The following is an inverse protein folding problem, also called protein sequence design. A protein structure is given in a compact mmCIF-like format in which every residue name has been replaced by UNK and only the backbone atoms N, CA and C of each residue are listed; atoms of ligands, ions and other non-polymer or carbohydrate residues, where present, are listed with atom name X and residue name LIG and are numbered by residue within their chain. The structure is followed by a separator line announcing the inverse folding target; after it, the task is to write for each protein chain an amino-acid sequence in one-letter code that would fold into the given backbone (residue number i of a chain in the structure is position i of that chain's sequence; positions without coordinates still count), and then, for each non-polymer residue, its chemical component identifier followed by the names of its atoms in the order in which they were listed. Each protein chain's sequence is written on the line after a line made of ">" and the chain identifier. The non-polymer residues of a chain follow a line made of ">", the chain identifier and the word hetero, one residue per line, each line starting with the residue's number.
data_IF_772813272617
#
_entry.id   IF_772813272617
#
_cell.length_a   1.000
_cell.length_b   1.000
_cell.length_c   1.000
_cell.angle_alpha   90.00
_cell.angle_beta   90.00
_cell.angle_gamma   90.00
#
_symmetry.space_group_name_H-M   'P 1'
#
loop_
_entity.id
_entity.type
_entity.pdbx_description
1 polymer ?
#
# COMPACT_ATOMS: atom_id res chain seq x y z
N UNK A 1 -9.99 32.67 2.38
CA UNK A 1 -8.88 32.25 2.85
C UNK A 1 -8.39 30.51 2.46
N UNK A 2 -9.41 29.45 2.45
CA UNK A 2 -9.27 28.41 1.78
C UNK A 2 -8.79 28.53 0.28
N UNK A 3 -8.79 29.28 -0.26
CA UNK A 3 -8.69 29.42 -1.75
C UNK A 3 -6.92 29.88 -2.01
N UNK A 4 -6.39 30.40 -1.30
CA UNK A 4 -4.76 30.53 -1.08
C UNK A 4 -4.17 29.43 -0.78
N UNK A 5 -4.32 28.48 -0.03
CA UNK A 5 -3.85 27.69 0.90
C UNK A 5 -3.86 26.50 -0.49
N UNK A 6 -4.44 26.23 -0.69
CA UNK A 6 -4.98 25.46 -2.21
C UNK A 6 -4.07 25.50 -3.51
N UNK A 7 -4.06 26.92 -3.72
CA UNK A 7 -3.41 27.48 -4.57
C UNK A 7 -1.94 27.21 -4.52
N UNK A 8 -1.08 27.33 -3.46
CA UNK A 8 -0.15 27.26 -3.09
C UNK A 8 0.67 26.02 -3.09
N UNK A 9 -0.32 24.76 -2.27
CA UNK A 9 -0.16 23.60 -2.57
C UNK A 9 -0.17 23.15 -3.51
N UNK A 10 -0.70 23.30 -5.15
CA UNK A 10 -0.67 22.42 -6.37
C UNK A 10 0.32 23.23 -6.82
N UNK A 11 0.65 24.22 -6.80
CA UNK A 11 2.26 24.56 -7.11
C UNK A 11 3.54 24.07 -6.41
N UNK A 12 3.20 23.76 -5.25
CA UNK A 12 4.74 23.00 -4.83
C UNK A 12 4.51 21.70 -4.64
N UNK A 13 3.56 20.90 -4.91
CA UNK A 13 3.36 19.51 -5.59
C UNK A 13 3.76 19.26 -7.43
N UNK A 14 3.22 20.35 -8.39
CA UNK A 14 3.39 20.92 -9.53
C UNK A 14 5.14 20.71 -9.91
N UNK A 15 5.38 21.72 -9.23
CA UNK A 15 6.77 22.41 -8.89
C UNK A 15 8.04 21.49 -8.44
N UNK A 16 7.77 20.36 -7.46
CA UNK A 16 8.38 19.34 -6.63
C UNK A 16 8.51 18.48 -7.96
N UNK A 17 7.23 18.13 -8.89
CA UNK A 17 7.04 16.73 -9.60
C UNK A 17 8.09 17.11 -10.71
N UNK A 18 8.17 18.46 -10.87
CA UNK A 18 8.63 19.06 -12.27
C UNK A 18 10.28 18.78 -11.70
N UNK A 19 10.35 19.47 -10.62
CA UNK A 19 11.79 19.35 -10.07
C UNK A 19 12.82 18.03 -10.47
N UNK A 20 12.18 16.86 -9.80
CA UNK A 20 12.48 15.57 -10.13
C UNK A 20 12.70 14.91 -11.74
N UNK A 21 12.38 15.87 -12.62
CA UNK A 21 12.39 15.64 -13.95
C UNK A 21 13.52 15.91 -14.76
N UNK A 22 14.36 17.23 -13.70
CA UNK A 22 15.68 17.78 -13.78
C UNK A 22 16.50 16.56 -13.52
N UNK A 23 17.90 16.49 -14.92
CA UNK A 23 18.70 15.52 -14.61
C UNK A 23 19.72 16.22 -13.62
N UNK A 24 19.79 15.96 -12.14
CA UNK A 24 20.60 16.47 -11.20
C UNK A 24 21.98 15.89 -10.92
N UNK A 25 22.25 14.96 -11.26
CA UNK A 25 23.25 13.87 -11.44
C UNK A 25 23.02 13.15 -10.05
N UNK A 26 23.71 12.14 -9.64
CA UNK A 26 23.36 11.36 -8.89
C UNK A 26 23.89 11.81 -6.84
N UNK A 27 24.60 12.82 -6.80
CA UNK A 27 24.69 14.01 -5.40
C UNK A 27 24.54 15.34 -5.46
N UNK A 28 23.33 16.08 -6.22
CA UNK A 28 23.47 17.49 -6.72
C UNK A 28 23.80 18.00 -5.22
N UNK A 29 23.68 19.02 -5.05
CA UNK A 29 24.17 20.39 -4.44
C UNK A 29 22.68 20.76 -3.96
N UNK A 30 22.78 20.79 -2.71
CA UNK A 30 20.99 21.43 -1.73
C UNK A 30 20.89 22.74 -2.22
N UNK A 31 21.59 23.68 -3.30
CA UNK A 31 21.98 24.61 -3.98
C UNK A 31 20.86 24.15 -5.45
N UNK A 32 21.43 23.31 -5.81
CA UNK A 32 21.10 22.72 -7.46
C UNK A 32 19.49 22.38 -7.54
N UNK A 33 19.73 21.62 -6.28
CA UNK A 33 17.85 20.95 -5.99
C UNK A 33 17.11 22.11 -6.09
N UNK A 34 17.11 22.85 -4.93
CA UNK A 34 16.57 24.22 -4.59
C UNK A 34 16.51 25.30 -5.71
N UNK A 35 17.41 25.22 -6.58
CA UNK A 35 17.46 26.48 -8.10
C UNK A 35 16.72 25.25 -8.88
N UNK A 36 16.47 24.23 -8.77
CA UNK A 36 15.21 23.00 -9.86
C UNK A 36 13.90 23.09 -9.62
N UNK A 37 13.73 23.06 -8.31
CA UNK A 37 12.56 23.35 -7.30
C UNK A 37 12.06 24.90 -7.88
N UNK A 38 12.48 26.09 -7.83
CA UNK A 38 12.08 27.52 -8.26
C UNK A 38 12.14 27.22 -9.27
N UNK A 39 12.54 26.52 -10.49
CA UNK A 39 12.82 26.96 -11.51
C UNK A 39 10.89 25.96 -11.70
N UNK A 40 11.05 24.56 -11.38
CA UNK A 40 9.70 23.96 -11.45
C UNK A 40 8.47 24.81 -11.15
N UNK A 41 8.80 25.32 -10.08
CA UNK A 41 7.86 26.50 -9.21
C UNK A 41 7.33 27.52 -10.56
N UNK A 42 8.30 28.06 -11.02
CA UNK A 42 8.16 29.49 -12.13
C UNK A 42 7.19 28.71 -12.93
N UNK A 43 7.54 27.19 -13.74
CA UNK A 43 6.88 26.38 -14.22
C UNK A 43 5.76 26.23 -14.50
N UNK A 44 4.95 25.55 -13.31
CA UNK A 44 4.22 25.06 -12.37
C UNK A 44 2.93 26.51 -12.37
N UNK A 45 3.93 27.83 -11.94
CA UNK A 45 3.01 29.01 -11.93
C UNK A 45 2.11 29.77 -13.44
N UNK A 46 3.25 29.37 -14.11
CA UNK A 46 3.51 30.08 -15.05
C UNK A 46 2.42 28.89 -16.11
N UNK A 47 2.07 27.28 -16.04
CA UNK A 47 1.14 26.47 -16.40
C UNK A 47 -0.41 26.79 -15.44
N UNK A 48 -0.02 27.23 -14.31
CA UNK A 48 -1.65 27.30 -13.84
C UNK A 48 -2.11 28.43 -14.19
N UNK A 49 -1.25 29.60 -14.58
CA UNK A 49 -1.63 30.91 -15.39
C UNK A 49 -2.42 30.55 -16.93
N UNK A 50 -1.98 29.80 -17.17
CA UNK A 50 -2.06 29.45 -18.55
C UNK A 50 -3.80 28.62 -18.68
N UNK A 51 -3.96 27.80 -17.82
CA UNK A 51 -5.09 26.66 -17.11
C UNK A 51 -5.89 27.77 -17.06
N UNK A 52 -5.86 29.13 -16.44
CA UNK A 52 -6.84 29.86 -16.16
C UNK A 52 -7.65 30.26 -17.15
N UNK A 53 -7.27 30.71 -18.41
CA UNK A 53 -7.58 31.05 -19.65
C UNK A 53 -8.43 29.53 -20.15
N UNK A 54 -8.40 28.35 -20.39
CA UNK A 54 -8.56 27.53 -20.89
C UNK A 54 -10.00 26.83 -20.29
N UNK A 55 -10.24 27.20 -18.82
CA UNK A 55 -11.06 26.52 -17.68
C UNK A 55 -12.00 26.75 -17.22
N UNK A 56 -13.15 26.82 -16.88
CA UNK A 56 -14.37 27.69 -16.34
C UNK A 56 -14.10 27.53 -14.78
N UNK A 57 -14.87 28.93 -14.45
CA UNK A 57 -14.72 29.08 -12.76
C UNK A 57 -15.15 28.05 -12.05
N UNK A 58 -16.17 27.35 -12.39
CA UNK A 58 -16.63 26.29 -11.48
C UNK A 58 -15.70 25.05 -11.40
N UNK A 59 -15.27 24.58 -12.40
CA UNK A 59 -14.30 24.10 -12.64
C UNK A 59 -12.94 23.97 -11.76
N UNK A 60 -12.50 24.88 -12.17
CA UNK A 60 -11.33 25.81 -11.05
C UNK A 60 -11.87 25.82 -9.50
N UNK A 61 -13.23 25.89 -8.79
CA UNK A 61 -13.31 25.84 -8.04
C UNK A 61 -13.44 24.38 -7.18
N UNK A 62 -14.04 23.84 -8.09
CA UNK A 62 -13.80 21.61 -7.56
C UNK A 62 -12.32 21.12 -7.09
N UNK A 63 -11.53 21.72 -8.50
CA UNK A 63 -10.62 21.39 -8.48
C UNK A 63 -9.68 22.59 -6.72
N UNK A 64 -9.83 23.43 -6.47
CA UNK A 64 -9.00 23.54 -5.54
C UNK A 64 -9.30 23.60 -4.60
N UNK A 65 -10.70 22.46 -4.46
CA UNK A 65 -11.20 22.31 -2.83
C UNK A 65 -10.92 20.81 -3.19
N UNK A 66 -10.78 20.04 -3.97
CA UNK A 66 -10.30 18.82 -4.12
C UNK A 66 -8.74 18.92 -3.27
N UNK A 67 -7.73 19.56 -3.55
CA UNK A 67 -6.16 19.70 -3.99
C UNK A 67 -5.94 19.38 -2.20
N UNK A 68 -6.40 19.83 -1.11
CA UNK A 68 -6.26 19.90 0.43
C UNK A 68 -6.50 18.58 0.76
N UNK A 69 -7.62 17.61 -0.07
CA UNK A 69 -8.04 16.50 0.77
C UNK A 69 -7.14 15.29 -0.18
N UNK A 70 -6.57 15.77 -1.23
CA UNK A 70 -5.60 14.87 -1.98
C UNK A 70 -4.68 15.16 -1.39
N UNK A 71 -3.67 15.92 0.06
CA UNK A 71 -2.55 15.67 0.33
C UNK A 71 -2.21 14.54 1.52
N UNK A 72 -3.65 14.35 1.66
CA UNK A 72 -3.79 12.71 2.57
C UNK A 72 -3.05 11.48 1.91
N UNK A 73 -3.05 11.10 0.62
CA UNK A 73 -2.55 10.16 0.51
C UNK A 73 -0.92 10.21 0.24
N UNK A 74 -0.57 11.48 -0.18
CA UNK A 74 0.88 12.04 -0.37
C UNK A 74 1.51 11.88 0.94
N UNK A 75 1.02 12.58 2.06
CA UNK A 75 1.25 12.32 3.03
C UNK A 75 1.84 11.24 4.16
N UNK A 76 0.74 10.16 3.82
CA UNK A 76 0.15 8.53 4.00
C UNK A 76 1.45 8.22 3.34
N UNK A 77 2.22 8.13 1.93
CA UNK A 77 2.72 6.97 1.62
C UNK A 77 3.87 7.66 1.38
N UNK A 78 3.99 9.37 1.03
CA UNK A 78 5.06 10.02 1.40
C UNK A 78 5.90 9.61 2.86
N UNK A 79 5.19 9.52 3.75
CA UNK A 79 5.46 9.14 5.29
C UNK A 79 6.42 7.82 5.76
N UNK A 80 5.62 6.80 4.93
CA UNK A 80 6.01 5.28 4.61
C UNK A 80 6.55 5.04 4.14
N UNK A 81 7.43 5.62 2.92
CA UNK A 81 8.31 5.18 1.63
C UNK A 81 9.87 6.44 2.58
N UNK A 82 9.25 7.45 2.77
CA UNK A 82 10.60 8.50 3.60
C UNK A 82 11.36 7.30 4.85
N UNK A 83 10.31 6.52 5.12
CA UNK A 83 10.66 5.73 6.79
C UNK A 83 10.17 6.47 8.04
N UNK A 84 9.70 7.49 8.02
CA UNK A 84 9.15 8.66 9.29
C UNK A 84 8.30 7.89 9.83
N UNK A 85 7.42 7.08 9.58
CA UNK A 85 5.69 6.62 10.29
C UNK A 85 6.03 5.20 9.45
N UNK A 86 5.49 4.71 10.56
CA UNK A 86 4.92 3.08 10.43
C UNK A 86 3.45 3.25 9.62
N UNK A 87 2.68 2.57 9.06
CA UNK A 87 1.25 2.51 8.58
C UNK A 87 0.85 2.53 9.28
N UNK A 88 0.45 2.46 10.31
CA UNK A 88 -0.22 2.71 11.58
C UNK A 88 -0.03 4.08 12.18
N UNK A 89 0.71 4.86 12.52
CA UNK A 89 1.48 6.05 12.75
C UNK A 89 1.04 7.19 11.75
N UNK A 90 1.12 6.54 9.85
CA UNK A 90 0.60 6.83 9.11
C UNK A 90 -0.82 7.60 9.10
N UNK A 91 -1.79 6.91 9.56
CA UNK A 91 -3.10 6.42 9.82
C UNK A 91 -3.10 7.86 11.15
N UNK A 92 -2.91 7.87 11.76
CA UNK A 92 -2.77 8.87 13.13
C UNK A 92 -2.65 10.27 12.78
N UNK A 93 -1.18 10.23 12.08
CA UNK A 93 -1.17 11.11 11.50
C UNK A 93 -1.85 12.20 10.21
N UNK A 94 -2.27 11.01 9.04
CA UNK A 94 -4.05 11.30 8.03
C UNK A 94 -5.19 11.98 9.32
N UNK A 95 -5.17 11.12 10.27
CA UNK A 95 -6.62 11.77 11.29
C UNK A 95 -6.11 13.23 11.69
N UNK A 96 -4.83 13.32 11.88
CA UNK A 96 -4.75 14.80 12.59
C UNK A 96 -4.82 16.03 11.53
N UNK A 97 -4.23 15.37 10.23
CA UNK A 97 -4.00 15.89 9.22
C UNK A 97 -5.48 16.55 8.84
N UNK A 98 -6.75 15.36 8.60
CA UNK A 98 -7.84 15.41 8.45
C UNK A 98 -8.58 16.30 9.41
N UNK A 99 -8.20 16.42 10.96
CA UNK A 99 -9.16 17.79 11.66
C UNK A 99 -8.35 19.08 11.00
N UNK A 100 -7.34 19.16 10.88
CA UNK A 100 -6.88 20.15 10.50
C UNK A 100 -7.20 21.34 9.81
N UNK A 101 -7.37 20.48 8.31
CA UNK A 101 -7.96 20.53 7.10
C UNK A 101 -9.64 20.82 7.20
N UNK A 102 -10.14 19.99 8.03
CA UNK A 102 -12.22 19.96 8.09
C UNK A 102 -11.76 21.60 9.07
N UNK A 103 -11.47 21.90 10.25
CA UNK A 103 -11.42 22.88 11.28
C UNK A 103 -11.19 24.25 10.29
N UNK A 104 -9.58 24.38 10.18
CA UNK A 104 -8.81 25.43 10.25
C UNK A 104 -9.12 25.85 8.57
N UNK A 105 -8.74 24.86 7.35
CA UNK A 105 -8.66 25.20 6.16
C UNK A 105 -10.17 25.05 5.51
N UNK A 106 -10.96 23.84 5.98
CA UNK A 106 -12.38 23.74 4.70
C UNK A 106 -13.19 24.48 5.54
N UNK A 107 -13.28 24.67 7.08
CA UNK A 107 -14.36 25.21 7.57
C UNK A 107 -15.65 24.54 7.76
N UNK A 108 -15.56 22.97 7.25
CA UNK A 108 -16.83 22.09 7.01
C UNK A 108 -17.17 22.00 8.27
N UNK A 109 -16.61 21.41 9.57
CA UNK A 109 -16.93 21.07 10.84
C UNK A 109 -16.64 22.15 12.06
N UNK A 110 -17.34 22.01 12.88
CA UNK A 110 -16.98 22.96 14.46
C UNK A 110 -16.96 21.85 15.65
N UNK A 111 -15.90 22.62 16.45
CA UNK A 111 -16.01 21.63 18.09
C UNK A 111 -17.22 20.72 18.40
N UNK A 112 -18.41 21.75 18.55
CA UNK A 112 -19.60 20.56 18.81
C UNK A 112 -20.18 19.14 17.87
N UNK A 113 -19.12 19.19 16.79
CA UNK A 113 -19.80 18.32 16.23
C UNK A 113 -18.80 16.63 15.82
N UNK A 114 -17.71 17.29 17.13
CA UNK A 114 -16.12 16.29 16.84
C UNK A 114 -16.97 15.26 18.08
N UNK A 115 -17.56 15.08 19.37
CA UNK A 115 -18.54 13.99 19.55
C UNK A 115 -18.77 13.33 18.88
N UNK A 116 -19.78 13.41 17.97
CA UNK A 116 -20.80 13.31 16.96
C UNK A 116 -19.58 12.07 15.99
N UNK A 117 -19.03 13.03 15.63
CA UNK A 117 -18.45 12.03 14.67
C UNK A 117 -17.34 11.11 15.25
N UNK A 118 -17.13 11.34 16.45
CA UNK A 118 -15.84 10.51 17.40
C UNK A 118 -17.12 9.27 17.83
N UNK A 119 -18.15 9.34 17.95
CA UNK A 119 -18.74 8.20 18.52
C UNK A 119 -19.33 7.51 17.34
N UNK A 120 -19.73 8.07 15.91
CA UNK A 120 -19.70 7.56 14.80
C UNK A 120 -19.18 6.79 14.57
N UNK A 121 -17.66 7.10 14.08
CA UNK A 121 -16.30 6.41 14.05
C UNK A 121 -16.01 5.31 14.71
N UNK A 122 -15.84 5.62 16.61
CA UNK A 122 -15.91 4.89 17.30
C UNK A 122 -16.79 3.56 16.92
N UNK A 123 -18.43 3.75 16.93
CA UNK A 123 -19.02 2.65 16.90
C UNK A 123 -18.81 1.28 15.28
N UNK A 124 -18.52 2.21 14.54
CA UNK A 124 -17.90 1.26 13.15
C UNK A 124 -17.09 0.56 13.46
N UNK A 125 -16.06 1.37 13.98
CA UNK A 125 -14.16 0.92 14.14
C UNK A 125 -14.61 -0.40 15.46
N UNK A 126 -15.58 -0.26 16.37
CA UNK A 126 -15.92 -1.27 17.74
C UNK A 126 -16.60 -2.55 16.70
N UNK A 127 -17.01 -2.61 15.67
CA UNK A 127 -17.89 -3.64 14.89
C UNK A 127 -16.36 -4.45 14.13
N UNK A 128 -15.75 -3.45 13.81
CA UNK A 128 -14.71 -3.91 12.72
C UNK A 128 -13.57 -4.58 13.65
N UNK A 129 -13.31 -4.12 14.71
CA UNK A 129 -12.12 -4.65 15.58
C UNK A 129 -12.89 -5.77 16.81
N UNK A 130 -14.00 -6.03 16.62
CA UNK A 130 -14.83 -7.40 17.14
C UNK A 130 -14.30 -8.47 15.85
N UNK A 131 -14.59 -8.23 14.93
CA UNK A 131 -14.66 -9.35 14.25
C UNK A 131 -12.99 -9.42 13.70
N UNK A 132 -12.29 -8.44 13.23
CA UNK A 132 -10.83 -8.49 13.23
C UNK A 132 -10.38 -9.36 14.91
N UNK A 133 -10.92 -8.70 15.99
CA UNK A 133 -10.42 -9.75 17.18
C UNK A 133 -10.57 -11.31 17.33
N UNK A 134 -11.69 -11.87 16.65
CA UNK A 134 -11.98 -13.08 16.87
C UNK A 134 -10.99 -14.20 15.46
N UNK A 135 -10.93 -13.02 14.37
CA UNK A 135 -9.96 -13.30 13.22
C UNK A 135 -8.39 -13.72 13.60
N UNK A 136 -8.26 -13.01 14.47
CA UNK A 136 -6.75 -12.56 15.24
C UNK A 136 -6.52 -13.76 16.32
N UNK A 137 -7.35 -13.88 17.13
CA UNK A 137 -7.24 -15.36 17.61
C UNK A 137 -7.19 -16.93 17.18
N UNK A 138 -7.87 -16.99 15.87
CA UNK A 138 -7.96 -18.21 14.98
C UNK A 138 -6.25 -17.89 14.29
N UNK A 139 -5.96 -17.24 13.75
CA UNK A 139 -4.98 -16.89 13.25
C UNK A 139 -3.44 -16.95 14.46
N UNK A 140 -3.55 -16.39 15.75
CA UNK A 140 -2.69 -17.42 16.93
C UNK A 140 -2.85 -18.71 17.00
N UNK A 141 -3.95 -18.99 16.81
CA UNK A 141 -3.76 -20.83 17.30
C UNK A 141 -3.12 -21.21 15.80
N UNK A 142 -3.27 -21.28 14.80
CA UNK A 142 -2.78 -21.32 13.65
C UNK A 142 -0.68 -21.30 13.23
N UNK A 143 -0.69 -19.65 14.00
CA UNK A 143 0.38 -19.57 13.95
C UNK A 143 1.28 -20.23 15.21
N UNK A 144 0.54 -20.77 16.36
CA UNK A 144 1.23 -21.13 17.47
C UNK A 144 1.18 -23.09 17.43
N UNK A 145 0.54 -23.42 16.24
CA UNK A 145 0.64 -25.16 15.94
C UNK A 145 1.68 -25.61 15.22
N UNK A 146 2.57 -24.66 14.73
CA UNK A 146 3.70 -24.75 14.25
C UNK A 146 3.23 -25.41 12.72
N UNK A 147 1.89 -25.30 12.00
CA UNK A 147 1.57 -25.62 10.91
C UNK A 147 1.87 -25.28 9.45
N UNK A 148 2.61 -23.95 9.53
CA UNK A 148 2.80 -23.28 8.89
C UNK A 148 4.49 -23.78 8.12
N UNK A 149 5.31 -24.28 9.17
CA UNK A 149 5.74 -25.24 9.18
C UNK A 149 6.24 -26.67 8.82
N UNK A 150 5.63 -27.46 9.69
CA UNK A 150 4.91 -28.75 9.28
C UNK A 150 4.84 -28.48 7.57
N UNK A 151 3.83 -27.85 7.30
CA UNK A 151 3.47 -27.76 5.85
C UNK A 151 4.66 -27.54 4.49
N UNK A 152 5.52 -26.31 5.03
CA UNK A 152 6.69 -26.69 4.20
C UNK A 152 7.90 -27.50 4.04
N UNK A 153 8.23 -28.40 5.77
CA UNK A 153 8.87 -29.38 5.54
C UNK A 153 8.21 -30.15 4.46
N UNK A 154 7.28 -30.68 5.01
CA UNK A 154 6.18 -31.43 3.64
C UNK A 154 6.45 -31.56 1.87
N UNK A 155 6.20 -30.06 1.99
CA UNK A 155 6.58 -29.91 0.34
C UNK A 155 7.60 -29.90 -0.10
N UNK A 156 8.94 -29.54 0.86
CA UNK A 156 10.38 -29.76 0.58
C UNK A 156 10.47 -31.01 0.22
N UNK A 157 10.17 -31.89 0.87
CA UNK A 157 10.35 -33.35 0.70
C UNK A 157 9.23 -34.17 -0.33
N UNK A 158 8.64 -33.27 -1.48
CA UNK A 158 8.22 -33.95 -2.43
C UNK A 158 8.33 -34.20 -3.36
N UNK A 159 9.58 -33.02 -3.45
CA UNK A 159 10.08 -33.32 -5.29
C UNK A 159 11.13 -32.03 -5.19
N UNK A 160 12.56 -32.44 -5.48
CA UNK A 160 13.77 -32.40 -6.18
C UNK A 160 14.14 -30.98 -7.43
N UNK A 161 12.44 -31.71 -8.53
CA UNK A 161 12.50 -30.59 -9.69
C UNK A 161 12.52 -29.52 -9.14
N UNK A 162 12.95 -27.53 -9.34
CA UNK A 162 13.28 -26.64 -9.00
C UNK A 162 12.12 -26.11 -9.36
N UNK A 163 11.63 -26.37 -10.83
CA UNK A 163 9.99 -25.98 -11.09
C UNK A 163 8.78 -26.22 -10.67
N UNK A 164 9.14 -27.66 -10.22
CA UNK A 164 7.90 -28.12 -9.29
C UNK A 164 7.78 -27.21 -8.13
N UNK A 165 9.43 -27.44 -7.71
CA UNK A 165 9.13 -26.78 -5.82
C UNK A 165 9.01 -25.87 -5.75
N UNK A 166 9.33 -24.77 -6.86
CA UNK A 166 8.71 -22.86 -7.31
C UNK A 166 6.82 -23.46 -7.29
N UNK A 167 6.37 -24.15 -8.14
CA UNK A 167 5.08 -24.46 -8.47
C UNK A 167 4.29 -24.47 -6.40
N UNK A 168 5.28 -26.07 -5.82
CA UNK A 168 4.34 -26.00 -4.68
C UNK A 168 4.48 -25.24 -3.57
N UNK A 169 5.45 -24.49 -3.81
CA UNK A 169 5.53 -23.29 -2.58
C UNK A 169 4.84 -22.31 -3.04
N UNK A 170 4.67 -21.82 -3.95
CA UNK A 170 3.67 -20.70 -4.67
C UNK A 170 2.25 -20.90 -3.91
N UNK A 171 1.69 -22.58 -3.95
CA UNK A 171 0.75 -22.89 -3.36
C UNK A 171 0.73 -22.67 -2.12
N UNK A 172 1.65 -23.34 -1.66
CA UNK A 172 1.78 -23.16 0.21
C UNK A 172 1.57 -21.55 0.38
N UNK A 173 2.53 -20.89 0.04
CA UNK A 173 2.16 -19.60 0.42
C UNK A 173 0.99 -18.63 0.39
N UNK A 174 0.48 -18.84 -0.82
CA UNK A 174 -0.95 -18.60 -1.25
C UNK A 174 -1.93 -19.75 -0.63
N UNK A 175 -1.82 -20.33 -0.10
CA UNK A 175 -2.50 -20.81 1.23
C UNK A 175 -2.10 -20.62 2.76
N UNK A 176 -0.92 -20.27 2.78
CA UNK A 176 -1.00 -19.87 4.00
C UNK A 176 -1.04 -18.18 4.76
N UNK A 177 -1.04 -17.47 3.43
CA UNK A 177 -1.25 -15.90 3.30
C UNK A 177 -3.63 -16.21 3.77
N UNK A 178 -3.74 -16.94 3.08
CA UNK A 178 -4.98 -16.97 3.58
C UNK A 178 -5.86 -16.86 4.71
N UNK A 179 -4.35 -17.32 5.96
CA UNK A 179 -4.80 -17.74 7.11
C UNK A 179 -4.21 -16.95 8.17
N UNK A 180 -2.46 -16.26 7.41
CA UNK A 180 -1.80 -15.82 8.13
C UNK A 180 -1.81 -14.37 7.59
N UNK A 181 -1.34 -13.42 8.19
CA UNK A 181 -1.18 -12.25 7.69
C UNK A 181 0.46 -12.17 7.34
N UNK A 182 0.89 -11.19 6.15
CA UNK A 182 1.96 -11.05 5.42
C UNK A 182 2.94 -11.09 6.40
N UNK A 183 3.18 -10.15 7.33
CA UNK A 183 3.86 -9.46 8.42
C UNK A 183 4.74 -11.48 9.46
N UNK A 184 3.85 -11.56 10.02
CA UNK A 184 4.03 -13.31 11.02
C UNK A 184 4.61 -14.14 9.90
N UNK A 185 4.05 -14.68 8.51
CA UNK A 185 3.67 -15.63 7.24
C UNK A 185 5.38 -15.42 6.84
N UNK A 186 5.50 -14.10 6.85
CA UNK A 186 7.06 -13.66 6.15
C UNK A 186 8.40 -13.98 7.21
N UNK A 187 7.68 -13.67 8.72
CA UNK A 187 9.19 -13.90 9.99
C UNK A 187 9.06 -15.29 9.63
N UNK A 188 8.02 -16.27 9.48
CA UNK A 188 7.86 -17.82 10.39
C UNK A 188 8.63 -18.48 9.05
N UNK A 189 8.03 -18.41 7.46
CA UNK A 189 8.30 -19.33 6.52
C UNK A 189 9.91 -18.82 5.50
N UNK A 190 10.13 -17.26 5.85
CA UNK A 190 11.22 -16.87 5.37
C UNK A 190 12.22 -17.15 5.34
N UNK A 191 12.66 -17.89 7.03
CA UNK A 191 14.03 -18.57 7.19
C UNK A 191 14.23 -19.68 6.71
N UNK A 192 12.93 -20.28 6.47
CA UNK A 192 12.83 -21.53 6.19
C UNK A 192 12.68 -22.23 4.55
N UNK A 193 12.21 -21.69 3.91
CA UNK A 193 12.24 -21.36 2.07
C UNK A 193 13.79 -20.40 1.79
N UNK A 194 13.96 -19.15 2.75
CA UNK A 194 15.29 -18.93 1.80
C UNK A 194 16.44 -19.45 1.27
N UNK A 195 16.71 -20.40 2.16
CA UNK A 195 17.68 -20.94 2.05
C UNK A 195 17.52 -22.04 0.50
N UNK A 196 16.40 -22.56 0.35
CA UNK A 196 16.24 -23.42 -0.64
C UNK A 196 15.65 -22.91 -1.70
N UNK A 197 14.87 -21.25 -1.61
CA UNK A 197 15.56 -20.89 -3.20
C UNK A 197 16.28 -19.99 -3.38
N UNK A 198 17.33 -19.84 -2.48
CA UNK A 198 19.20 -19.55 -3.20
C UNK A 198 19.49 -21.18 -3.62
N UNK A 199 19.18 -21.78 -3.62
CA UNK A 199 19.82 -23.42 -3.49
C UNK A 199 19.58 -23.86 -5.08
N UNK A 200 18.32 -23.53 -5.17
CA UNK A 200 17.65 -23.13 -6.56
C UNK A 200 18.08 -22.42 -7.50
N UNK A 201 18.39 -21.57 -7.07
CA UNK A 201 19.29 -20.56 -8.08
C UNK A 201 18.17 -19.15 -8.40
N UNK A 202 17.28 -18.43 -7.31
CA UNK A 202 16.54 -17.60 -7.29
C UNK A 202 17.13 -16.89 -6.28
N UNK A 203 17.22 -15.49 -6.73
CA UNK A 203 17.92 -14.34 -6.45
C UNK A 203 17.12 -14.29 -5.15
N UNK A 204 17.58 -13.48 -3.69
CA UNK A 204 16.97 -13.39 -2.38
C UNK A 204 15.89 -12.29 -3.08
N UNK A 205 16.41 -11.25 -3.23
CA UNK A 205 15.13 -10.25 -4.20
C UNK A 205 13.89 -11.01 -4.40
N UNK A 206 14.24 -11.92 -5.62
CA UNK A 206 13.02 -12.05 -6.14
C UNK A 206 12.23 -12.93 -5.15
N UNK A 207 12.81 -14.08 -4.56
CA UNK A 207 12.09 -14.37 -3.19
C UNK A 207 11.03 -13.62 -2.61
N UNK A 208 11.67 -12.33 -2.63
CA UNK A 208 11.00 -11.33 -1.35
C UNK A 208 9.98 -10.99 -1.87
N UNK A 209 10.15 -10.76 -2.86
CA UNK A 209 9.00 -9.96 -4.29
C UNK A 209 7.70 -11.46 -3.97
N UNK A 210 8.29 -12.54 -4.50
CA UNK A 210 7.03 -13.86 -4.63
C UNK A 210 6.41 -13.97 -3.08
N UNK A 211 6.82 -14.01 -2.19
CA UNK A 211 6.88 -14.34 -0.72
C UNK A 211 5.67 -13.15 -0.72
N UNK A 212 5.89 -11.41 -0.41
CA UNK A 212 5.25 -10.54 -0.11
C UNK A 212 3.80 -10.57 -1.23
N UNK A 213 4.26 -10.60 -2.57
CA UNK A 213 2.93 -11.04 -3.35
C UNK A 213 1.62 -12.12 -2.96
N UNK A 214 2.37 -13.42 -3.01
CA UNK A 214 1.61 -14.88 -2.22
C UNK A 214 0.75 -14.35 -1.52
N UNK A 215 1.56 -13.67 -0.19
CA UNK A 215 0.49 -13.69 1.15
C UNK A 215 -0.15 -12.72 0.97
N UNK A 216 0.15 -11.23 0.44
CA UNK A 216 -0.80 -10.00 0.33
C UNK A 216 -1.99 -10.31 -0.44
N UNK A 217 -1.51 -11.38 -1.23
CA UNK A 217 -3.27 -12.17 -2.30
C UNK A 217 -3.90 -13.13 -1.86
N UNK A 218 -3.27 -13.88 -0.77
CA UNK A 218 -3.76 -14.82 0.39
C UNK A 218 -4.28 -14.06 1.00
N UNK A 219 -4.15 -13.38 1.88
CA UNK A 219 -4.99 -12.66 3.00
C UNK A 219 -6.26 -11.53 2.03
N UNK A 220 -6.21 -11.47 0.94
CA UNK A 220 -7.47 -10.74 0.44
C UNK A 220 -8.14 -12.32 -0.04
N UNK A 221 -7.70 -13.45 0.20
CA UNK A 221 -8.74 -14.99 -0.72
C UNK A 221 -9.70 -15.47 1.15
N UNK A 222 -10.74 -15.77 0.21
CA UNK A 222 -11.36 -16.81 1.08
C UNK A 222 -10.43 -17.77 2.10
N UNK A 223 -10.23 -18.26 3.03
CA UNK A 223 -11.92 -18.65 4.08
C UNK A 223 -11.44 -17.54 5.08
N UNK A 224 -10.59 -16.62 5.74
CA UNK A 224 -10.04 -16.43 6.73
C UNK A 224 -10.18 -14.66 6.54
N UNK A 225 -9.80 -14.39 4.95
CA UNK A 225 -9.68 -13.21 4.63
C UNK A 225 -10.14 -11.80 5.56
N UNK A 226 -8.92 -11.03 6.48
CA UNK A 226 -8.86 -10.70 7.74
C UNK A 226 -9.46 -9.16 6.22
N UNK A 227 -9.19 -9.10 5.66
CA UNK A 227 -9.22 -7.55 4.57
C UNK A 227 -10.61 -7.51 4.32
N UNK A 228 -11.47 -8.77 3.61
CA UNK A 228 -12.68 -9.21 3.62
C UNK A 228 -13.44 -8.97 4.55
N UNK A 229 -13.45 -8.52 6.06
CA UNK A 229 -13.89 -8.67 7.31
C UNK A 229 -13.90 -7.38 7.26
N UNK A 230 -12.62 -6.56 7.29
CA UNK A 230 -12.87 -4.80 7.43
C UNK A 230 -13.31 -4.57 6.15
N UNK A 231 -13.39 -4.78 4.61
CA UNK A 231 -14.16 -4.18 3.69
C UNK A 231 -15.53 -4.38 4.12
N UNK A 232 -16.24 -5.56 4.40
CA UNK A 232 -17.44 -5.77 4.82
C UNK A 232 -18.34 -5.16 5.78
N UNK A 233 -17.40 -4.61 6.91
CA UNK A 233 -17.81 -3.58 7.89
C UNK A 233 -17.59 -2.39 7.41
N UNK A 234 -16.95 -1.92 6.59
CA UNK A 234 -16.55 -0.63 5.65
C UNK A 234 -17.85 -0.28 4.64
N UNK A 235 -18.07 -1.32 3.70
CA UNK A 235 -19.15 -1.02 2.74
C UNK A 235 -20.90 -1.54 3.52
N UNK A 236 -20.50 -2.21 4.28
CA UNK A 236 -22.11 -2.68 4.97
C UNK A 236 -22.76 -4.00 4.15
N UNK A 237 -21.54 -4.39 3.12
CA UNK A 237 -22.23 -5.49 2.22
C UNK A 237 -21.87 -6.84 3.13
N UNK A 238 -22.50 -7.78 2.93
CA UNK A 238 -21.87 -9.40 3.66
C UNK A 238 -20.86 -9.79 2.58
N UNK A 239 -19.91 -10.84 3.61
CA UNK A 239 -18.67 -11.01 3.35
C UNK A 239 -18.78 -12.19 2.46
N UNK A 240 -20.24 -13.03 1.78
CA UNK A 240 -19.92 -13.65 0.79
C UNK A 240 -20.22 -13.05 -0.12
N UNK A 241 -20.84 -12.10 -0.71
CA UNK A 241 -20.93 -10.96 -1.40
C UNK A 241 -19.71 -10.66 -2.14
N UNK A 242 -18.84 -9.66 -0.88
CA UNK A 242 -17.51 -9.65 -0.87
C UNK A 242 -16.50 -10.29 -1.91
N UNK A 243 -16.64 -11.59 -1.31
CA UNK A 243 -15.86 -12.65 -1.44
C UNK A 243 -15.96 -13.25 -2.55
N UNK A 244 -17.20 -13.13 -3.52
CA UNK A 244 -17.93 -13.81 -4.65
C UNK A 244 -17.19 -12.60 -5.97
N UNK A 245 -17.44 -11.52 -5.17
CA UNK A 245 -17.29 -10.04 -6.11
C UNK A 245 -15.60 -10.25 -6.12
N UNK A 246 -14.68 -10.87 -5.43
CA UNK A 246 -13.12 -10.37 -5.75
C UNK A 246 -12.81 -11.77 -6.21
N UNK A 247 -13.26 -12.68 -7.18
CA UNK A 247 -13.33 -14.03 -7.05
C UNK A 247 -12.53 -13.47 -9.01
N UNK A 248 -12.83 -12.93 -9.65
CA UNK A 248 -12.54 -11.64 -11.08
C UNK A 248 -11.26 -11.50 -11.13
N UNK A 249 -10.94 -10.95 -10.01
CA UNK A 249 -9.50 -9.90 -9.70
C UNK A 249 -8.55 -10.99 -8.87
N UNK A 250 -9.23 -12.11 -8.24
CA UNK A 250 -8.19 -13.10 -7.70
C UNK A 250 -7.59 -14.22 -8.54
N UNK A 251 -8.54 -14.27 -9.83
CA UNK A 251 -8.26 -15.27 -11.28
C UNK A 251 -7.20 -14.24 -11.88
N UNK A 252 -7.38 -13.01 -11.92
CA UNK A 252 -6.06 -12.16 -12.40
C UNK A 252 -4.49 -12.47 -11.36
N UNK A 253 -4.96 -12.14 -9.97
CA UNK A 253 -3.78 -12.27 -9.27
C UNK A 253 -2.62 -13.67 -9.06
N UNK A 254 -3.71 -14.21 -9.21
CA UNK A 254 -3.27 -15.90 -9.48
C UNK A 254 -2.47 -15.78 -10.74
N UNK A 255 -2.84 -15.51 -11.98
CA UNK A 255 -1.64 -15.64 -13.12
C UNK A 255 -0.74 -14.78 -12.91
N UNK A 256 -0.68 -13.55 -12.38
CA UNK A 256 0.57 -12.68 -12.29
C UNK A 256 1.31 -13.26 -11.15
N UNK A 257 0.53 -14.13 -10.34
CA UNK A 257 1.63 -14.40 -9.38
C UNK A 257 2.78 -15.65 -9.65
N UNK A 258 2.02 -16.07 -11.08
CA UNK A 258 2.68 -17.58 -11.74
C UNK A 258 3.95 -16.63 -12.52
N UNK A 259 3.48 -15.41 -13.52
CA UNK A 259 4.05 -14.69 -14.43
C UNK A 259 5.13 -14.10 -13.06
N UNK A 260 5.14 -13.43 -11.86
CA UNK A 260 6.43 -13.10 -11.10
C UNK A 260 7.19 -14.06 -11.03
N UNK A 261 6.46 -15.33 -10.64
CA UNK A 261 7.70 -16.52 -10.17
C UNK A 261 8.34 -17.30 -11.21
N UNK A 262 7.75 -17.55 -12.60
CA UNK A 262 8.02 -17.72 -13.72
C UNK A 262 9.06 -17.08 -14.89
N UNK A 263 9.17 -15.64 -14.49
CA UNK A 263 9.65 -14.71 -15.37
C UNK A 263 10.23 -13.61 -14.61
N UNK A 264 11.32 -14.13 -13.81
CA UNK A 264 11.97 -13.26 -12.82
C UNK A 264 12.44 -11.46 -13.46
N UNK A 265 12.66 -11.42 -14.43
CA UNK A 265 12.34 -10.23 -15.75
C UNK A 265 11.54 -9.23 -14.92
N UNK A 266 10.43 -9.64 -14.90
CA UNK A 266 8.86 -8.47 -14.27
C UNK A 266 8.96 -8.14 -13.05
N UNK A 267 9.26 -9.11 -12.11
CA UNK A 267 10.00 -8.40 -10.65
C UNK A 267 10.99 -7.66 -10.22
N UNK A 268 12.32 -8.09 -11.21
CA UNK A 268 13.89 -7.63 -11.08
C UNK A 268 13.97 -6.49 -11.96
N UNK A 269 13.40 -6.21 -13.10
CA UNK A 269 13.62 -5.06 -13.96
C UNK A 269 13.66 -3.89 -13.17
N UNK A 270 12.68 -3.37 -12.24
CA UNK A 270 12.51 -2.65 -11.34
C UNK A 270 13.96 -1.88 -10.07
N UNK A 271 14.20 -3.38 -9.10
CA UNK A 271 15.05 -3.39 -8.61
C UNK A 271 16.76 -3.00 -9.49
N UNK A 272 16.59 -3.57 -10.84
CA UNK A 272 17.97 -3.54 -11.34
C UNK A 272 17.47 -1.94 -11.95
N UNK A 273 17.01 -1.57 -12.30
CA UNK A 273 17.16 0.36 -13.15
C UNK A 273 17.22 1.43 -11.91
N UNK A 274 16.82 0.88 -10.54
CA UNK A 274 17.26 1.52 -9.38
C UNK A 274 18.66 1.23 -8.65
N UNK A 275 18.99 0.25 -9.01
CA UNK A 275 20.63 0.04 -8.77
C UNK A 275 20.42 -0.72 -7.71
N UNK A 276 19.29 -1.32 -6.85
CA UNK A 276 18.80 -1.79 -5.50
C UNK A 276 19.50 -3.49 -5.61
N UNK A 277 19.58 -3.57 -7.21
CA UNK A 277 20.15 -5.18 -7.69
C UNK A 277 21.24 -4.89 -8.64
N UNK A 278 22.46 -5.48 -8.52
CA UNK A 278 23.77 -5.72 -9.60
C UNK A 278 23.65 -6.77 -10.14
#
# INVERSE_FOLDING_TARGET
>A
TEYWFSFVIVRLNIGWLLAQLVPLGEAPSALAEWLAFGAGFLVAHGFMLGLRRAVSKDFRMVCKRAVVPMQTPILILGGILAGVFTPTEAAAVAVAYAVIVAFLILRTMTVRDLPDVLARAAMTSAVILLLVGAALAFKTVVSLSYAPQILADFILGLSENPLILLFLINLLLFVVGMFLDAGPAIIILGPILGPVFVDLGVHPVHFAIIMSVNLTVGLATPPMGLVLFVASSVSGERVETIARSILPFLAIEIVVIFLITYIPAISMTVPRLTGFVQ
#
